data_IF_946945001212
#
_entry.id   IF_946945001212
#
_cell.length_a   1.000
_cell.length_b   1.000
_cell.length_c   1.000
_cell.angle_alpha   90.00
_cell.angle_beta   90.00
_cell.angle_gamma   90.00
#
_symmetry.space_group_name_H-M   'P 1'
#
loop_
_entity.id
_entity.type
_entity.pdbx_description
1 polymer ?
#
# COMPACT_ATOMS: atom_id res chain seq x y z
N UNK A 1 -4.25 14.39 1.84
CA UNK A 1 -2.86 13.61 2.24
C UNK A 1 -3.08 12.32 1.16
N UNK A 2 -1.57 11.50 1.00
CA UNK A 2 -1.48 11.05 0.33
C UNK A 2 -2.92 10.10 -0.54
N UNK A 3 -3.15 9.46 0.68
CA UNK A 3 -4.14 8.48 0.49
C UNK A 3 -4.93 8.22 -0.26
N UNK A 4 -5.45 9.55 0.43
CA UNK A 4 -6.95 10.37 -0.62
C UNK A 4 -6.41 10.54 -1.95
N UNK A 5 -5.45 10.88 -2.50
CA UNK A 5 -4.91 11.03 -3.39
C UNK A 5 -5.12 9.73 -4.08
N UNK A 6 -4.71 8.96 -3.56
CA UNK A 6 -4.82 7.13 -4.54
C UNK A 6 -6.08 6.54 -4.11
N UNK A 7 -7.01 7.30 -3.23
CA UNK A 7 -8.64 6.78 -3.81
C UNK A 7 -9.03 7.64 -4.96
N UNK A 8 -8.59 9.02 -4.97
CA UNK A 8 -9.19 9.81 -6.02
C UNK A 8 -8.53 9.04 -7.73
N UNK A 9 -7.70 8.79 -7.42
CA UNK A 9 -6.86 8.61 -8.85
C UNK A 9 -7.39 7.08 -9.34
N UNK A 10 -8.02 6.34 -8.04
CA UNK A 10 -8.26 4.99 -8.72
C UNK A 10 -9.64 4.82 -8.33
N UNK A 11 -10.65 6.12 -8.33
CA UNK A 11 -11.86 5.91 -8.24
C UNK A 11 -12.73 5.52 -7.50
N UNK A 12 -12.00 5.29 -6.24
CA UNK A 12 -12.28 4.26 -5.27
C UNK A 12 -13.50 5.07 -3.94
N UNK A 13 -14.25 4.51 -3.22
CA UNK A 13 -14.76 4.62 -2.01
C UNK A 13 -14.01 4.06 -1.23
N UNK A 14 -13.52 4.92 0.06
CA UNK A 14 -12.77 4.30 1.67
C UNK A 14 -13.69 4.56 2.43
N UNK A 15 -13.81 3.47 3.63
CA UNK A 15 -14.33 3.87 4.71
C UNK A 15 -13.05 3.86 5.92
N UNK A 16 -13.46 4.71 7.08
CA UNK A 16 -12.17 4.80 7.94
C UNK A 16 -11.74 4.20 8.12
N UNK A 17 -12.09 2.87 8.35
CA UNK A 17 -11.07 1.76 8.71
C UNK A 17 -10.10 0.96 7.88
N UNK A 18 -10.66 1.14 6.54
CA UNK A 18 -9.73 1.15 5.45
C UNK A 18 -8.40 2.12 5.23
N UNK A 19 -9.18 3.05 5.79
CA UNK A 19 -7.90 4.46 5.85
C UNK A 19 -7.04 4.21 6.62
N UNK A 20 -7.50 3.51 7.95
CA UNK A 20 -6.41 3.68 9.09
C UNK A 20 -5.57 2.33 8.80
N UNK A 21 -6.28 1.76 7.99
CA UNK A 21 -5.03 0.37 8.43
C UNK A 21 -4.01 0.47 7.05
N UNK A 22 -4.75 1.06 6.09
CA UNK A 22 -3.74 1.39 4.52
C UNK A 22 -2.27 2.85 5.51
N UNK A 23 -3.01 3.50 6.11
CA UNK A 23 -2.03 4.17 7.13
C UNK A 23 -1.09 3.99 8.36
N UNK A 24 -1.49 2.68 9.10
CA UNK A 24 -0.07 2.28 9.58
C UNK A 24 0.35 1.41 8.88
N UNK A 25 0.09 0.66 8.07
CA UNK A 25 0.65 0.13 6.90
C UNK A 25 2.12 0.06 6.23
N UNK A 26 1.20 1.73 5.84
CA UNK A 26 2.10 2.69 5.14
C UNK A 26 3.17 3.43 6.26
N UNK A 27 3.38 3.70 7.38
CA UNK A 27 3.81 3.93 8.54
C UNK A 27 5.03 2.71 8.83
N UNK A 28 4.44 1.49 8.97
CA UNK A 28 5.77 0.78 8.92
C UNK A 28 6.74 0.38 8.37
N UNK A 29 6.20 0.92 6.62
CA UNK A 29 6.71 0.44 5.56
C UNK A 29 8.05 1.78 5.28
N UNK A 30 7.73 2.97 5.82
CA UNK A 30 8.54 3.70 6.06
C UNK A 30 9.49 3.79 7.03
N UNK A 31 8.87 3.53 8.21
CA UNK A 31 9.99 2.75 9.50
C UNK A 31 11.21 2.09 8.78
N UNK A 32 10.61 1.20 7.90
CA UNK A 32 11.90 -0.25 7.77
C UNK A 32 12.61 0.57 6.35
N UNK A 33 12.20 1.42 5.65
CA UNK A 33 13.00 2.07 4.85
C UNK A 33 13.77 2.89 5.25
N UNK A 34 13.36 3.49 6.48
CA UNK A 34 14.45 4.53 7.04
C UNK A 34 15.30 3.92 8.05
N UNK A 35 15.24 2.26 8.46
CA UNK A 35 16.22 1.68 9.18
C UNK A 35 17.00 0.54 8.22
N UNK A 36 16.88 0.79 7.12
CA UNK A 36 17.62 0.36 5.80
C UNK A 36 17.30 -0.85 6.33
N UNK A 37 15.78 -1.66 6.55
CA UNK A 37 15.98 -3.31 6.78
C UNK A 37 14.43 -3.35 5.54
N UNK A 38 14.76 -3.46 4.56
CA UNK A 38 13.74 -3.34 3.72
C UNK A 38 12.62 -4.38 3.77
N UNK A 39 11.84 -4.99 3.13
CA UNK A 39 10.87 -6.05 2.78
C UNK A 39 11.46 -6.76 1.99
N UNK A 40 12.11 -8.14 1.87
CA UNK A 40 12.03 -8.80 0.40
C UNK A 40 10.60 -9.37 -0.14
N UNK A 41 10.23 -9.49 -0.36
CA UNK A 41 8.96 -9.59 -1.26
C UNK A 41 9.13 -10.43 -2.66
N UNK A 42 8.51 -12.18 -2.78
CA UNK A 42 8.99 -12.49 -3.78
C UNK A 42 7.60 -12.14 -5.27
N UNK A 43 7.23 -11.60 -4.52
CA UNK A 43 5.99 -11.77 -5.89
C UNK A 43 5.49 -10.34 -6.23
N UNK A 44 6.67 -9.98 -6.11
CA UNK A 44 6.93 -8.23 -6.53
C UNK A 44 6.64 -8.55 -8.43
N UNK A 45 7.00 -8.81 -8.74
CA UNK A 45 6.77 -8.81 -10.33
C UNK A 45 5.40 -9.42 -10.93
N UNK A 46 4.79 -10.28 -9.76
CA UNK A 46 3.29 -10.52 -9.94
C UNK A 46 2.75 -9.29 -9.38
N UNK A 47 2.30 -9.09 -8.78
CA UNK A 47 2.08 -7.98 -7.82
C UNK A 47 1.94 -7.00 -9.16
N UNK A 48 2.90 -6.51 -9.76
CA UNK A 48 3.07 -5.53 -9.90
C UNK A 48 2.44 -5.48 -11.19
N UNK A 49 2.23 -7.01 -12.18
CA UNK A 49 1.81 -7.41 -13.50
C UNK A 49 0.13 -7.13 -13.12
N UNK A 50 -0.51 -7.57 -12.11
CA UNK A 50 -1.48 -8.28 -11.74
C UNK A 50 -2.41 -7.19 -11.18
N UNK A 51 -1.86 -6.05 -10.47
CA UNK A 51 -2.54 -5.17 -9.76
C UNK A 51 -1.47 -3.71 -10.28
N UNK A 52 -1.15 -3.59 -11.41
CA UNK A 52 -0.39 -2.61 -12.06
C UNK A 52 -0.78 -0.81 -11.90
N UNK A 53 -2.49 -1.38 -12.34
CA UNK A 53 -3.12 0.04 -11.62
C UNK A 53 -2.79 0.64 -10.51
N UNK A 54 -3.27 -0.20 -9.43
CA UNK A 54 -2.82 -0.29 -8.00
C UNK A 54 -1.48 0.17 -7.72
N UNK A 55 -0.50 -0.32 -7.99
CA UNK A 55 0.48 -0.23 -8.25
C UNK A 55 1.27 1.15 -8.35
N UNK A 56 1.07 1.58 -9.04
CA UNK A 56 1.26 2.73 -10.15
C UNK A 56 0.68 4.08 -9.47
N UNK A 57 -0.45 3.60 -9.16
CA UNK A 57 -1.21 5.20 -7.95
C UNK A 57 -0.14 5.25 -6.80
N UNK A 58 0.07 4.05 -6.17
CA UNK A 58 0.59 3.81 -4.96
C UNK A 58 2.24 5.01 -5.00
N UNK A 59 3.08 4.10 -6.19
CA UNK A 59 3.89 4.49 -6.41
C UNK A 59 4.50 5.74 -6.92
N UNK A 60 3.37 6.46 -7.44
CA UNK A 60 3.40 7.86 -7.73
C UNK A 60 3.05 8.75 -6.60
N UNK A 61 2.39 8.78 -5.88
CA UNK A 61 2.08 9.27 -4.76
C UNK A 61 3.11 8.85 -3.33
N UNK A 62 3.84 7.77 -3.79
CA UNK A 62 4.85 8.14 -2.52
C UNK A 62 6.13 8.56 -3.29
N UNK A 63 5.93 9.01 -3.94
CA UNK A 63 7.18 10.22 -4.23
C UNK A 63 7.38 11.40 -3.16
N UNK A 64 6.21 11.90 -3.10
CA UNK A 64 6.02 12.53 -2.25
C UNK A 64 6.37 12.68 -0.58
N UNK A 65 6.42 11.40 -0.59
CA UNK A 65 7.06 10.57 0.99
C UNK A 65 8.54 10.51 1.25
N UNK A 66 9.22 10.25 -0.43
CA UNK A 66 10.10 10.41 -0.43
C UNK A 66 11.41 11.54 -0.58
N UNK A 67 10.07 12.79 -1.18
CA UNK A 67 10.79 14.24 -0.82
C UNK A 67 10.84 14.59 0.58
N UNK A 68 9.67 14.03 1.42
CA UNK A 68 9.64 14.87 2.37
C UNK A 68 10.76 14.03 3.62
N UNK A 69 10.78 12.77 3.56
CA UNK A 69 11.95 11.72 4.54
C UNK A 69 12.93 11.65 4.05
N UNK A 70 13.23 12.09 2.76
CA UNK A 70 14.73 11.94 2.04
C UNK A 70 14.96 10.30 1.49
N UNK A 71 14.06 9.62 1.27
CA UNK A 71 14.35 8.41 1.47
C UNK A 71 13.94 7.78 -0.13
N UNK A 72 14.02 6.56 -0.18
CA UNK A 72 13.66 5.94 -1.62
C UNK A 72 13.35 4.74 -1.53
N UNK A 73 11.98 4.33 -1.82
CA UNK A 73 11.30 2.93 -1.21
C UNK A 73 11.23 2.29 -2.14
N UNK A 74 11.60 0.70 -2.00
CA UNK A 74 12.25 -0.15 -3.00
C UNK A 74 11.04 -0.42 -3.63
N UNK A 75 10.58 -1.31 -4.93
CA UNK A 75 9.40 -1.47 -5.39
C UNK A 75 9.04 -2.28 -5.00
N UNK A 76 9.87 -3.76 -4.13
CA UNK A 76 8.98 -4.61 -3.38
C UNK A 76 8.08 -3.94 -2.14
N UNK A 77 8.65 -2.68 -1.42
CA UNK A 77 7.48 -2.53 -0.72
C UNK A 77 6.43 -1.73 -1.13
N UNK A 78 6.75 -1.01 -2.47
CA UNK A 78 5.10 -0.55 -2.94
C UNK A 78 4.45 -1.77 -3.36
N UNK A 79 5.41 -2.89 -3.88
CA UNK A 79 4.22 -4.47 -4.09
C UNK A 79 3.53 -4.50 -3.10
N UNK A 80 4.31 -4.85 -1.95
CA UNK A 80 3.48 -4.95 -0.78
C UNK A 80 2.61 -4.40 -0.15
N UNK A 81 2.95 -3.11 -0.09
CA UNK A 81 1.72 -2.00 0.00
C UNK A 81 0.58 -2.45 -1.10
N UNK A 82 0.55 -2.66 -2.43
CA UNK A 82 -0.32 -2.76 -3.44
C UNK A 82 -0.87 -3.90 -3.12
N UNK A 83 -0.52 -4.92 -2.87
CA UNK A 83 -1.15 -6.22 -2.33
C UNK A 83 -2.07 -6.17 -0.93
N UNK A 84 -1.42 -5.17 0.27
CA UNK A 84 -2.35 -4.89 1.13
C UNK A 84 -3.18 -4.20 0.89
N UNK A 85 -3.47 -3.55 -0.06
CA UNK A 85 -4.40 -2.28 -0.30
C UNK A 85 -5.35 -2.87 -1.01
N UNK A 86 -5.46 -3.29 -1.70
CA UNK A 86 -6.20 -4.75 -2.35
C UNK A 86 -6.82 -5.33 -1.68
N UNK A 87 -5.84 -6.18 -0.74
CA UNK A 87 -6.14 -6.78 0.11
C UNK A 87 -7.25 -5.89 1.23
N UNK A 88 -7.44 -4.92 1.31
CA UNK A 88 -8.21 -4.39 2.57
C UNK A 88 -9.79 -4.43 1.09
N UNK A 89 -9.53 -3.24 0.15
CA UNK A 89 -10.77 -3.80 -0.17
C UNK A 89 -11.51 -4.45 -0.36
N UNK A 90 -11.02 -5.54 -0.73
CA UNK A 90 -11.76 -6.77 -0.94
C UNK A 90 -12.19 -7.38 0.60
N UNK A 91 -11.71 -7.51 1.51
CA UNK A 91 -11.57 -8.18 2.69
C UNK A 91 -12.43 -7.18 3.44
N UNK A 92 -12.52 -6.15 3.26
CA UNK A 92 -13.82 -5.58 4.32
C UNK A 92 -15.07 -5.39 3.13
N UNK A 93 -14.95 -6.01 1.91
CA UNK A 93 -16.30 -6.64 1.25
C UNK A 93 -16.78 -7.91 1.53
N UNK A 94 -16.13 -8.55 1.85
CA UNK A 94 -16.19 -9.97 2.08
C UNK A 94 -15.95 -10.28 3.77
N UNK A 95 -17.25 -10.70 4.24
CA UNK A 95 -17.23 -11.35 5.68
C UNK A 95 -15.99 -12.42 6.35
N UNK A 96 -16.03 -13.48 5.44
CA UNK A 96 -14.87 -14.61 5.88
C UNK A 96 -13.40 -13.82 5.67
N UNK A 97 -12.93 -12.62 4.68
CA UNK A 97 -11.82 -11.99 5.22
C UNK A 97 -11.46 -11.18 6.21
N UNK A 98 -12.20 -11.15 7.29
CA UNK A 98 -11.71 -10.49 8.44
C UNK A 98 -11.85 -11.90 9.39
N UNK A 99 -12.45 -12.66 9.21
CA UNK A 99 -13.12 -13.75 10.21
C UNK A 99 -11.35 -14.47 10.01
N UNK A 100 -11.39 -14.81 8.77
CA UNK A 100 -10.02 -15.41 8.32
C UNK A 100 -8.52 -15.07 9.04
N UNK A 101 -8.80 -14.00 8.80
CA UNK A 101 -6.93 -13.26 9.48
C UNK A 101 -7.02 -12.96 10.77
N UNK A 102 -8.15 -13.29 11.67
CA UNK A 102 -8.00 -13.36 13.07
C UNK A 102 -7.82 -14.63 13.22
#
# INVERSE_FOLDING_TARGET
LFRSKIYEDLGLNYTDEISIRFIFHSAFMIERVIRREPLIYKNTNSIISTNREVYTSIDRNMELVNDVFGISIPSSEIARLSEIFVDLINGCEQEECRTGID
#
